data_IF_183375447689
#
_entry.id   IF_183375447689
#
_cell.length_a   1.000
_cell.length_b   1.000
_cell.length_c   1.000
_cell.angle_alpha   90.00
_cell.angle_beta   90.00
_cell.angle_gamma   90.00
#
_symmetry.space_group_name_H-M   'P 1'
#
loop_
_entity.id
_entity.type
_entity.pdbx_description
1 polymer ?
#
# COMPACT_ATOMS: atom_id res chain seq x y z
N UNK A 1 0.44 36.50 -19.09
CA UNK A 1 -0.71 35.76 -18.25
C UNK A 1 0.22 35.02 -17.13
N UNK A 2 0.71 35.38 -16.27
CA UNK A 2 1.30 34.98 -14.83
C UNK A 2 0.67 35.30 -13.77
N UNK A 3 -0.42 33.82 -13.35
CA UNK A 3 -1.04 34.22 -11.97
C UNK A 3 -0.21 33.99 -11.02
N UNK A 4 0.04 34.76 -10.10
CA UNK A 4 -0.17 34.27 -8.36
C UNK A 4 0.81 33.48 -7.71
N UNK A 5 1.37 34.81 -6.92
CA UNK A 5 1.96 33.91 -5.32
C UNK A 5 2.88 35.62 -4.96
N UNK A 6 1.71 36.72 -4.67
CA UNK A 6 2.29 37.48 -3.40
C UNK A 6 1.33 37.14 -2.17
N UNK A 7 2.84 36.56 -0.98
CA UNK A 7 2.84 37.26 0.44
C UNK A 7 1.71 37.59 1.00
N UNK A 8 1.20 37.04 1.52
CA UNK A 8 0.55 36.80 3.47
C UNK A 8 1.60 37.21 4.32
N UNK A 9 2.02 37.91 4.38
CA UNK A 9 2.54 38.81 5.34
C UNK A 9 1.41 39.30 6.48
N UNK A 10 1.32 38.35 7.43
CA UNK A 10 0.33 39.19 8.51
C UNK A 10 1.20 39.96 9.57
N UNK A 11 1.31 41.44 8.91
CA UNK A 11 1.31 42.51 10.13
C UNK A 11 0.92 42.34 11.20
N UNK A 12 0.80 42.76 12.19
CA UNK A 12 -0.29 42.83 13.39
C UNK A 12 -0.65 44.16 13.53
N UNK A 13 -1.95 43.86 13.45
CA UNK A 13 -3.26 45.23 13.02
C UNK A 13 -2.66 46.02 14.71
N UNK A 14 -2.65 47.14 14.50
CA UNK A 14 -2.17 48.71 15.52
C UNK A 14 -3.83 48.51 15.89
N UNK A 15 -3.78 48.56 17.11
CA UNK A 15 -4.65 48.86 18.09
C UNK A 15 -4.07 49.49 19.21
N UNK A 16 -4.03 50.82 18.94
CA UNK A 16 -3.50 51.43 19.83
C UNK A 16 -3.85 51.31 21.56
N UNK A 17 -2.54 51.86 22.33
CA UNK A 17 -2.32 51.54 23.87
C UNK A 17 -1.85 52.90 24.11
N UNK A 18 -2.94 53.90 24.28
CA UNK A 18 -2.94 55.46 25.19
C UNK A 18 -2.68 54.96 26.66
N UNK A 19 -1.36 55.28 27.39
CA UNK A 19 -0.74 54.99 28.14
C UNK A 19 -1.81 56.22 29.22
N UNK A 20 -2.84 55.85 30.36
CA UNK A 20 -3.02 56.41 31.88
C UNK A 20 -2.62 55.17 32.37
N UNK A 21 -1.56 55.42 33.48
CA UNK A 21 -1.32 54.32 34.85
C UNK A 21 -2.09 55.61 35.51
N UNK A 22 -3.32 54.59 36.20
CA UNK A 22 -3.41 55.49 37.55
C UNK A 22 -4.19 54.04 38.41
N UNK A 23 -3.42 54.47 39.20
CA UNK A 23 -3.95 53.40 40.65
C UNK A 23 -4.88 53.31 41.20
N UNK A 24 -5.43 52.16 41.53
CA UNK A 24 -6.44 51.89 42.85
C UNK A 24 -6.80 50.31 42.45
N UNK A 25 -6.43 49.26 43.75
CA UNK A 25 -7.11 48.55 44.10
C UNK A 25 -8.64 48.49 44.52
N UNK A 26 -9.74 47.80 44.27
CA UNK A 26 -10.86 47.13 45.03
C UNK A 26 -11.39 45.92 44.60
N UNK A 27 -11.12 45.43 45.55
CA UNK A 27 -12.20 43.81 45.59
C UNK A 27 -13.49 43.86 45.05
N UNK A 28 -13.82 43.19 44.21
CA UNK A 28 -15.31 42.30 43.74
C UNK A 28 -15.51 40.95 43.32
N UNK A 29 -15.86 40.05 43.82
CA UNK A 29 -15.94 38.41 43.22
C UNK A 29 -17.11 38.55 42.07
N UNK A 30 -17.44 38.00 40.86
CA UNK A 30 -18.14 37.13 40.33
C UNK A 30 -17.94 35.97 39.11
N UNK A 31 -18.18 34.90 39.43
CA UNK A 31 -18.05 33.46 38.35
C UNK A 31 -18.65 33.94 36.72
N UNK A 32 -17.78 33.69 36.27
CA UNK A 32 -17.89 32.94 35.12
C UNK A 32 -16.11 32.98 34.54
N UNK A 33 -16.28 31.51 33.82
CA UNK A 33 -14.56 31.31 33.29
C UNK A 33 -13.80 31.82 32.68
N UNK A 34 -12.92 33.07 33.63
CA UNK A 34 -12.18 33.58 33.20
C UNK A 34 -11.12 33.46 32.86
N UNK A 35 -9.72 33.41 31.80
CA UNK A 35 -8.78 33.23 31.86
C UNK A 35 -7.76 33.49 32.83
N UNK A 36 -8.12 34.10 33.98
CA UNK A 36 -7.32 34.95 34.98
C UNK A 36 -7.33 33.10 35.72
N UNK A 37 -8.00 32.34 35.92
CA UNK A 37 -8.41 31.85 37.06
C UNK A 37 -7.00 30.38 36.62
N UNK A 38 -6.20 30.48 35.76
CA UNK A 38 -5.42 29.51 35.23
C UNK A 38 -4.05 30.42 35.54
N UNK A 39 -4.14 31.34 36.31
CA UNK A 39 -2.68 32.17 36.90
C UNK A 39 -2.91 32.68 38.20
N UNK A 40 -2.19 32.59 39.33
CA UNK A 40 -2.28 32.94 40.32
C UNK A 40 -2.31 34.72 40.75
N UNK A 41 -1.92 35.46 39.55
CA UNK A 41 -2.58 37.01 39.58
C UNK A 41 -1.55 37.44 38.77
N UNK A 42 -2.05 38.53 38.55
CA UNK A 42 -1.63 39.43 36.79
C UNK A 42 -0.62 39.57 36.73
N UNK A 43 0.57 39.61 37.71
CA UNK A 43 1.97 39.63 37.50
C UNK A 43 2.30 37.99 37.16
N UNK A 44 1.43 36.89 37.50
CA UNK A 44 2.56 35.61 36.84
C UNK A 44 1.58 35.97 35.53
N UNK A 45 0.64 36.23 35.37
CA UNK A 45 -0.08 36.51 33.74
C UNK A 45 1.05 37.33 32.82
N UNK A 46 1.79 38.17 33.22
CA UNK A 46 2.64 38.95 32.89
C UNK A 46 3.52 38.50 32.30
N UNK A 47 4.21 37.54 33.63
CA UNK A 47 5.32 37.00 33.16
C UNK A 47 5.31 35.13 32.37
N UNK A 48 4.12 34.91 32.50
CA UNK A 48 3.89 33.75 31.16
C UNK A 48 4.09 34.55 30.05
N UNK A 49 2.95 35.29 29.55
CA UNK A 49 3.75 36.06 28.48
C UNK A 49 4.70 36.38 27.89
N UNK A 50 5.49 37.09 28.63
CA UNK A 50 7.36 37.03 28.64
C UNK A 50 7.89 36.33 28.43
N UNK A 51 7.50 34.70 29.13
CA UNK A 51 8.22 33.62 29.03
C UNK A 51 7.90 32.70 27.90
N UNK A 52 6.54 33.27 27.14
CA UNK A 52 6.10 32.44 25.95
C UNK A 52 6.58 33.21 24.73
N UNK A 53 6.73 34.22 24.79
CA UNK A 53 7.67 35.39 23.65
C UNK A 53 9.03 35.15 23.53
N UNK A 54 9.35 34.65 24.75
CA UNK A 54 11.07 34.55 25.08
C UNK A 54 11.07 32.94 24.12
N UNK A 55 10.25 31.72 24.34
CA UNK A 55 10.22 30.95 23.60
C UNK A 55 9.88 31.18 22.48
N UNK A 56 8.98 31.36 22.16
CA UNK A 56 8.82 31.77 20.33
C UNK A 56 10.20 32.45 20.20
N UNK A 57 11.01 33.46 20.59
CA UNK A 57 12.18 34.28 19.99
C UNK A 57 12.82 32.90 19.94
N UNK A 58 13.10 32.22 21.14
CA UNK A 58 14.50 31.03 20.68
C UNK A 58 13.91 30.06 19.84
N UNK A 59 12.67 29.58 19.23
CA UNK A 59 11.76 28.85 18.60
C UNK A 59 12.13 29.51 16.69
N UNK A 60 11.89 30.46 16.43
CA UNK A 60 12.79 31.07 15.30
C UNK A 60 13.99 31.55 15.08
N UNK A 61 14.81 31.38 16.51
CA UNK A 61 16.42 31.53 16.11
C UNK A 61 16.88 30.11 16.05
N UNK A 62 16.37 29.16 16.58
CA UNK A 62 16.73 27.99 16.26
C UNK A 62 15.92 27.04 14.70
N UNK A 63 15.00 27.43 14.62
CA UNK A 63 14.59 27.19 12.81
C UNK A 63 15.52 28.14 12.05
N UNK A 64 16.06 29.60 12.37
CA UNK A 64 16.80 30.39 11.45
C UNK A 64 17.98 29.62 11.42
N UNK A 65 18.70 28.94 12.93
CA UNK A 65 19.92 28.18 12.33
C UNK A 65 19.66 26.80 11.82
N UNK A 66 18.80 26.41 12.06
CA UNK A 66 18.56 24.90 11.00
C UNK A 66 18.28 25.09 9.49
N UNK A 67 17.40 25.99 9.51
CA UNK A 67 17.68 26.44 8.04
C UNK A 67 18.92 27.00 7.36
N UNK A 68 19.45 27.36 8.06
CA UNK A 68 21.27 28.31 7.49
C UNK A 68 22.02 26.69 7.36
N UNK A 69 21.82 26.02 8.66
CA UNK A 69 22.66 24.89 8.29
C UNK A 69 22.27 24.09 7.26
N UNK A 70 20.64 23.83 6.52
CA UNK A 70 20.56 23.10 5.76
C UNK A 70 20.83 23.95 4.28
N UNK A 71 20.85 24.89 4.28
CA UNK A 71 21.27 25.67 3.34
C UNK A 71 22.53 25.85 3.03
N UNK A 72 23.71 25.60 4.26
CA UNK A 72 25.11 25.34 3.95
C UNK A 72 25.21 24.04 3.35
N UNK A 73 24.82 23.10 4.72
CA UNK A 73 24.81 21.67 3.38
C UNK A 73 24.70 21.87 2.36
N UNK A 74 23.79 22.05 1.54
CA UNK A 74 23.55 22.09 0.49
C UNK A 74 24.14 23.12 -0.74
N UNK A 75 24.81 24.23 -0.27
CA UNK A 75 25.61 24.87 -1.31
C UNK A 75 26.90 24.41 -0.52
N UNK A 76 27.28 23.52 0.56
CA UNK A 76 28.79 23.03 0.07
C UNK A 76 28.71 21.88 -0.35
N UNK A 77 27.57 20.92 -0.64
CA UNK A 77 27.59 19.89 -1.48
C UNK A 77 26.91 20.46 -3.03
N UNK A 78 27.33 20.85 -3.68
CA UNK A 78 27.18 20.60 -5.27
C UNK A 78 27.15 19.09 -5.26
N UNK A 79 25.46 19.10 -5.79
CA UNK A 79 24.84 17.54 -5.47
C UNK A 79 25.32 17.18 -7.01
N UNK A 80 26.40 16.58 -7.14
CA UNK A 80 27.76 15.71 -8.39
C UNK A 80 26.38 14.58 -8.50
N UNK A 81 25.90 14.66 -9.81
CA UNK A 81 25.33 13.03 -9.55
C UNK A 81 26.07 12.04 -9.40
N UNK A 82 26.02 11.11 -8.76
CA UNK A 82 26.68 9.89 -8.88
C UNK A 82 27.08 9.26 -9.68
N UNK A 83 26.58 9.55 -10.75
CA UNK A 83 27.40 8.65 -12.11
C UNK A 83 28.98 9.60 -12.43
N UNK A 84 29.07 10.45 -11.87
CA UNK A 84 30.29 11.55 -12.34
C UNK A 84 31.26 11.33 -10.96
N UNK A 85 30.96 10.44 -10.48
CA UNK A 85 32.02 10.45 -9.36
C UNK A 85 32.66 8.90 -9.78
N UNK A 86 34.29 9.33 -9.02
CA UNK A 86 35.06 8.35 -10.16
C UNK A 86 35.18 7.07 -9.57
N UNK A 87 34.69 7.01 -8.21
CA UNK A 87 34.16 5.43 -7.63
C UNK A 87 33.02 4.52 -8.97
N UNK A 88 32.24 5.40 -9.48
CA UNK A 88 30.95 4.90 -10.19
C UNK A 88 31.24 4.26 -11.23
N UNK A 89 32.47 3.40 -11.97
CA UNK A 89 32.72 2.54 -12.49
C UNK A 89 32.56 1.02 -11.49
N UNK A 90 32.86 1.03 -10.35
CA UNK A 90 33.08 -0.10 -9.45
C UNK A 90 31.70 -0.38 -8.87
N UNK A 91 30.80 1.21 -8.37
CA UNK A 91 29.82 0.98 -8.06
C UNK A 91 28.44 -0.14 -9.12
N UNK A 92 28.71 0.49 -10.31
CA UNK A 92 28.15 -0.06 -11.15
C UNK A 92 28.31 -1.44 -11.16
N UNK A 93 29.95 -2.04 -11.60
CA UNK A 93 30.09 -3.62 -11.38
C UNK A 93 29.63 -4.12 -10.44
N UNK A 94 29.86 -3.82 -8.88
CA UNK A 94 29.22 -4.16 -7.71
C UNK A 94 27.59 -4.49 -7.99
N UNK A 95 26.66 -3.56 -8.47
CA UNK A 95 25.87 -3.69 -8.57
C UNK A 95 25.23 -4.69 -9.43
N UNK A 96 26.09 -4.80 -10.71
CA UNK A 96 25.36 -5.91 -11.58
C UNK A 96 25.81 -7.00 -11.25
N UNK A 97 26.69 -7.18 -9.97
CA UNK A 97 26.99 -8.49 -9.45
C UNK A 97 26.29 -8.79 -8.67
N UNK A 98 25.85 -7.91 -7.69
CA UNK A 98 24.55 -8.54 -6.91
C UNK A 98 22.95 -8.86 -7.66
N UNK A 99 22.86 -8.04 -8.92
CA UNK A 99 21.63 -7.99 -9.74
C UNK A 99 21.57 -8.12 -11.44
N UNK A 100 22.22 -9.86 -11.34
CA UNK A 100 22.35 -10.18 -12.89
C UNK A 100 21.11 -9.57 -13.49
N UNK A 101 20.01 -9.57 -13.15
CA UNK A 101 18.82 -9.56 -14.17
C UNK A 101 18.55 -8.18 -14.26
N UNK A 102 19.26 -7.22 -13.70
CA UNK A 102 19.39 -5.65 -14.43
C UNK A 102 20.10 -5.46 -15.74
N UNK A 103 20.96 -6.48 -16.00
CA UNK A 103 21.96 -6.84 -17.10
C UNK A 103 20.57 -6.11 -18.62
N UNK A 104 19.67 -6.53 -18.12
CA UNK A 104 18.51 -6.17 -19.50
C UNK A 104 17.96 -4.87 -19.57
N UNK A 105 18.03 -4.69 -18.38
CA UNK A 105 17.53 -3.08 -18.14
C UNK A 105 18.57 -2.00 -18.33
N UNK A 106 19.93 -2.16 -18.83
CA UNK A 106 20.83 -0.91 -19.09
C UNK A 106 20.42 0.16 -19.49
N UNK A 107 20.01 0.18 -20.87
CA UNK A 107 19.37 0.60 -21.54
C UNK A 107 18.45 1.96 -20.98
N UNK A 108 17.48 1.26 -20.36
CA UNK A 108 16.03 1.91 -19.41
C UNK A 108 16.56 2.64 -18.30
N UNK A 109 17.72 1.75 -17.49
CA UNK A 109 18.25 2.43 -16.57
C UNK A 109 19.48 3.34 -16.42
N UNK A 110 19.70 3.60 -17.82
CA UNK A 110 20.35 4.37 -18.39
C UNK A 110 20.13 5.92 -18.79
N UNK A 111 18.61 5.85 -18.92
CA UNK A 111 17.39 7.00 -19.64
C UNK A 111 16.90 7.29 -18.49
N UNK A 112 16.83 6.40 -17.53
CA UNK A 112 15.98 6.71 -15.90
C UNK A 112 17.36 8.07 -15.61
N UNK A 113 18.73 7.91 -15.59
CA UNK A 113 19.52 8.49 -14.79
C UNK A 113 19.68 10.04 -14.98
N UNK A 114 19.19 9.90 -16.49
CA UNK A 114 19.62 11.44 -17.51
C UNK A 114 18.19 12.31 -17.17
N UNK A 115 17.18 11.45 -17.27
CA UNK A 115 15.94 12.12 -17.47
C UNK A 115 15.39 12.31 -15.87
N UNK A 116 15.57 12.03 -14.71
CA UNK A 116 15.41 12.27 -13.35
C UNK A 116 16.95 12.62 -12.50
N UNK A 117 16.48 13.97 -12.60
CA UNK A 117 17.94 14.79 -12.08
C UNK A 117 17.92 14.20 -10.27
N UNK A 118 16.46 14.02 -9.84
CA UNK A 118 16.35 13.84 -8.48
C UNK A 118 17.36 12.06 -8.17
N UNK A 119 16.91 11.41 -9.17
CA UNK A 119 17.56 10.23 -8.95
C UNK A 119 18.79 9.71 -9.00
N UNK A 120 19.57 10.84 -10.13
CA UNK A 120 20.81 10.46 -10.25
C UNK A 120 21.73 11.01 -9.08
N UNK A 121 21.10 11.93 -8.36
CA UNK A 121 21.37 12.78 -7.03
C UNK A 121 21.52 11.96 -5.89
N UNK A 122 20.41 11.49 -5.92
CA UNK A 122 19.88 10.68 -4.62
C UNK A 122 20.99 9.30 -4.61
N UNK A 123 21.45 9.32 -2.99
CA UNK A 123 22.67 7.63 -2.86
C UNK A 123 21.60 6.52 -2.93
N UNK A 124 22.38 5.66 -4.01
CA UNK A 124 21.96 4.59 -4.69
C UNK A 124 20.77 4.91 -5.44
N UNK A 125 21.26 5.48 -6.46
CA UNK A 125 20.65 5.67 -7.59
C UNK A 125 20.34 4.94 -8.91
N UNK A 126 21.43 4.02 -9.02
CA UNK A 126 20.95 2.54 -9.65
C UNK A 126 20.23 1.96 -9.29
N UNK A 127 20.00 2.14 -7.53
CA UNK A 127 18.82 0.93 -7.19
C UNK A 127 17.59 1.85 -7.67
N UNK A 128 17.24 2.81 -7.25
CA UNK A 128 16.39 3.59 -7.30
C UNK A 128 16.02 3.65 -9.11
N UNK A 129 16.91 3.72 -9.94
CA UNK A 129 16.95 3.47 -11.07
C UNK A 129 15.90 2.55 -12.22
N UNK A 130 16.47 1.39 -11.17
CA UNK A 130 15.91 -0.38 -11.24
C UNK A 130 14.83 -0.46 -10.97
N UNK A 131 14.19 0.02 -9.60
CA UNK A 131 13.05 -0.01 -9.10
C UNK A 131 12.13 0.95 -9.50
N UNK A 132 12.51 1.60 -10.42
CA UNK A 132 11.55 2.55 -11.43
C UNK A 132 11.37 2.16 -12.96
N UNK A 133 12.58 1.30 -13.31
CA UNK A 133 12.09 0.59 -14.49
C UNK A 133 10.65 -0.45 -14.32
N UNK A 134 11.43 -1.31 -13.35
CA UNK A 134 11.04 -2.71 -13.09
C UNK A 134 9.04 -2.36 -12.77
N UNK A 135 8.89 -1.09 -11.78
CA UNK A 135 7.75 -0.51 -11.74
C UNK A 135 6.96 -0.52 -13.03
N UNK A 136 7.47 0.33 -13.61
CA UNK A 136 6.83 0.50 -15.20
C UNK A 136 6.76 -1.13 -16.13
N UNK A 137 7.87 -1.76 -15.75
CA UNK A 137 7.05 -2.91 -16.12
C UNK A 137 6.22 -3.81 -15.89
N UNK A 138 5.86 -3.67 -14.34
CA UNK A 138 5.05 -4.60 -13.40
C UNK A 138 3.79 -4.56 -14.16
N UNK A 139 3.20 -6.06 -14.27
CA UNK A 139 1.74 -6.39 -15.08
C UNK A 139 1.29 -7.01 -13.64
N UNK A 140 0.25 -6.41 -13.08
CA UNK A 140 -0.49 -6.83 -12.11
C UNK A 140 -1.29 -8.08 -12.45
N UNK A 141 -1.20 -9.46 -11.69
CA UNK A 141 -1.56 -11.11 -11.36
C UNK A 141 -2.45 -10.79 -12.57
N UNK A 142 -3.31 -10.14 -12.14
CA UNK A 142 -4.53 -9.98 -12.61
C UNK A 142 -5.13 -9.72 -14.24
N UNK A 143 -4.27 -9.13 -14.88
CA UNK A 143 -3.57 -8.78 -16.19
C UNK A 143 -2.86 -10.12 -17.07
N UNK A 144 -1.85 -10.46 -15.77
CA UNK A 144 -1.25 -11.44 -16.73
C UNK A 144 -1.75 -12.93 -16.42
N UNK A 145 -3.00 -13.10 -15.71
CA UNK A 145 -3.86 -14.35 -16.58
C UNK A 145 -4.63 -14.21 -17.43
N UNK A 146 -4.61 -12.89 -17.80
CA UNK A 146 -5.49 -12.91 -19.03
C UNK A 146 -4.81 -12.34 -20.43
N UNK A 147 -3.20 -12.74 -19.73
CA UNK A 147 -2.42 -12.18 -21.36
C UNK A 147 -2.20 -13.82 -22.20
N UNK A 148 -2.89 -13.99 -23.17
CA UNK A 148 -2.50 -14.99 -24.02
C UNK A 148 -1.18 -15.40 -24.20
N UNK A 149 -0.11 -14.87 -24.68
CA UNK A 149 1.04 -15.18 -25.09
C UNK A 149 1.59 -15.39 -23.46
N UNK A 150 1.35 -14.88 -22.41
CA UNK A 150 2.02 -15.27 -21.35
C UNK A 150 0.79 -17.02 -21.15
N UNK A 151 -0.25 -16.75 -21.72
CA UNK A 151 -0.66 -18.58 -21.05
C UNK A 151 0.08 -19.57 -22.33
N UNK A 152 0.18 -19.17 -23.02
CA UNK A 152 0.99 -20.33 -24.47
C UNK A 152 2.24 -20.61 -23.59
N UNK A 153 3.02 -19.48 -23.58
CA UNK A 153 4.32 -19.67 -23.40
C UNK A 153 4.58 -20.91 -22.07
N UNK A 154 4.04 -20.52 -20.97
CA UNK A 154 3.89 -20.57 -19.68
C UNK A 154 3.11 -21.51 -18.66
N UNK A 155 1.88 -21.17 -19.48
CA UNK A 155 0.69 -22.12 -18.89
C UNK A 155 0.54 -23.42 -19.41
N UNK A 156 0.00 -23.09 -20.97
CA UNK A 156 -0.26 -24.64 -21.38
C UNK A 156 0.69 -25.06 -21.92
N UNK A 157 2.26 -24.88 -21.98
CA UNK A 157 3.30 -25.86 -22.42
C UNK A 157 3.83 -26.53 -21.55
N UNK A 158 3.19 -25.86 -20.05
CA UNK A 158 3.72 -26.92 -19.04
C UNK A 158 2.60 -27.77 -18.54
N UNK A 159 3.33 -29.18 -19.34
CA UNK A 159 2.61 -30.36 -18.81
C UNK A 159 1.78 -30.55 -17.70
N UNK A 160 2.42 -30.29 -16.36
CA UNK A 160 1.90 -30.47 -14.96
C UNK A 160 0.80 -29.70 -14.72
N UNK A 161 0.90 -28.38 -15.30
CA UNK A 161 -0.42 -27.47 -14.92
C UNK A 161 -1.48 -28.02 -15.82
N UNK A 162 -1.40 -28.36 -17.15
CA UNK A 162 -2.29 -28.75 -18.08
C UNK A 162 -3.21 -30.18 -17.43
N UNK A 163 -1.92 -30.97 -17.10
CA UNK A 163 -2.63 -32.27 -16.30
C UNK A 163 -3.57 -32.12 -15.21
N UNK A 164 -2.81 -31.12 -14.56
CA UNK A 164 -3.56 -30.38 -12.91
C UNK A 164 -5.03 -29.85 -13.17
N UNK A 165 -4.83 -28.99 -14.15
CA UNK A 165 -6.57 -28.42 -14.71
C UNK A 165 -7.44 -29.49 -15.40
N UNK A 166 -6.88 -30.54 -16.07
CA UNK A 166 -7.58 -31.79 -16.53
C UNK A 166 -8.11 -32.51 -15.59
N UNK A 167 -7.14 -32.81 -14.19
CA UNK A 167 -7.37 -33.39 -13.49
C UNK A 167 -8.74 -32.94 -12.33
N UNK A 168 -8.55 -31.65 -12.04
CA UNK A 168 -9.89 -31.03 -11.68
C UNK A 168 -10.99 -31.17 -12.17
N UNK A 169 -10.80 -30.81 -13.15
CA UNK A 169 -11.93 -31.05 -14.13
C UNK A 169 -12.55 -32.28 -14.16
N UNK A 170 -12.25 -33.22 -14.23
CA UNK A 170 -12.98 -34.46 -14.11
C UNK A 170 -12.94 -34.66 -13.06
N UNK A 171 -12.53 -34.37 -11.64
CA UNK A 171 -13.13 -34.51 -10.29
C UNK A 171 -14.60 -33.88 -10.39
N UNK A 172 -14.09 -32.41 -10.80
CA UNK A 172 -15.42 -31.72 -10.70
C UNK A 172 -16.39 -32.30 -11.54
N UNK A 173 -16.40 -33.34 -12.58
CA UNK A 173 -17.41 -34.00 -13.46
C UNK A 173 -17.71 -35.33 -12.46
N UNK A 174 -16.66 -35.75 -11.79
CA UNK A 174 -17.11 -36.75 -11.08
C UNK A 174 -17.67 -36.17 -9.55
N UNK A 175 -17.46 -35.71 -9.06
CA UNK A 175 -18.54 -34.74 -7.83
C UNK A 175 -19.76 -34.84 -8.60
N UNK A 176 -19.73 -33.97 -9.40
CA UNK A 176 -21.00 -33.64 -10.07
C UNK A 176 -21.94 -34.82 -10.36
N UNK A 177 -21.46 -35.98 -10.72
CA UNK A 177 -22.41 -37.45 -10.87
C UNK A 177 -23.07 -37.41 -10.01
N UNK A 178 -24.38 -36.68 -9.54
CA UNK A 178 -25.62 -36.87 -9.18
C UNK A 178 -26.42 -37.33 -10.62
N UNK A 179 -25.84 -38.05 -11.33
CA UNK A 179 -27.08 -38.99 -12.05
C UNK A 179 -26.36 -40.69 -12.32
N UNK A 180 -26.80 -41.42 -12.47
CA UNK A 180 -26.89 -42.70 -12.81
C UNK A 180 -26.89 -42.82 -14.45
N UNK A 181 -25.67 -42.63 -15.01
CA UNK A 181 -25.78 -42.59 -16.52
C UNK A 181 -26.21 -43.77 -16.75
N UNK A 182 -27.52 -44.09 -17.44
CA UNK A 182 -28.01 -44.78 -17.95
C UNK A 182 -27.69 -45.73 -19.36
N UNK A 183 -26.66 -46.20 -19.18
CA UNK A 183 -25.92 -47.49 -20.49
C UNK A 183 -27.03 -47.55 -21.35
N UNK A 184 -27.90 -47.22 -21.36
CA UNK A 184 -28.76 -47.75 -22.90
C UNK A 184 -27.93 -47.88 -24.21
N UNK A 185 -27.42 -48.68 -24.76
CA UNK A 185 -26.86 -48.36 -25.94
C UNK A 185 -27.94 -49.64 -26.71
N UNK A 186 -28.72 -50.81 -25.91
CA UNK A 186 -29.54 -51.61 -27.03
C UNK A 186 -30.81 -51.82 -26.12
N UNK A 187 -31.65 -51.43 -26.52
CA UNK A 187 -33.06 -50.88 -25.88
C UNK A 187 -33.39 -51.98 -25.15
N UNK A 188 -33.24 -51.64 -23.79
CA UNK A 188 -34.28 -52.64 -22.60
C UNK A 188 -33.93 -51.70 -21.44
N UNK A 189 -34.05 -50.34 -21.13
CA UNK A 189 -34.40 -50.16 -20.02
C UNK A 189 -35.35 -49.97 -18.82
N UNK A 190 -35.36 -51.63 -18.68
CA UNK A 190 -36.24 -52.21 -17.56
C UNK A 190 -35.93 -51.50 -16.23
N UNK A 191 -36.67 -50.68 -15.75
CA UNK A 191 -36.30 -50.39 -14.04
C UNK A 191 -36.37 -51.54 -13.53
N UNK A 192 -35.59 -52.49 -12.89
CA UNK A 192 -35.75 -53.58 -12.15
C UNK A 192 -35.55 -53.10 -10.80
N UNK A 193 -37.07 -52.48 -10.33
CA UNK A 193 -37.36 -52.63 -9.05
C UNK A 193 -36.55 -53.89 -8.41
N UNK A 194 -35.81 -53.48 -7.30
CA UNK A 194 -34.67 -55.21 -6.90
C UNK A 194 -35.89 -55.81 -6.43
N UNK A 195 -36.51 -56.74 -7.18
CA UNK A 195 -37.17 -58.08 -6.52
C UNK A 195 -36.03 -58.67 -5.69
N UNK A 196 -36.79 -58.68 -3.99
CA UNK A 196 -36.34 -59.15 -3.26
C UNK A 196 -36.58 -61.02 -3.53
N UNK A 197 -35.80 -61.13 -4.28
CA UNK A 197 -35.97 -62.84 -3.94
C UNK A 197 -35.59 -63.59 -2.44
N UNK A 198 -36.80 -63.74 -1.81
CA UNK A 198 -36.34 -64.70 -0.65
C UNK A 198 -35.89 -65.48 -0.83
N UNK A 199 -34.59 -65.60 -0.14
CA UNK A 199 -33.69 -67.28 -0.13
C UNK A 199 -34.05 -68.21 0.83
N UNK A 200 -35.04 -68.22 1.41
CA UNK A 200 -35.55 -68.74 2.16
C UNK A 200 -37.85 -68.77 2.38
N UNK A 201 -37.78 -69.70 3.00
CA UNK A 201 -39.38 -70.15 3.23
C UNK A 201 -40.21 -69.03 3.91
N UNK A 202 -39.21 -68.97 5.19
CA UNK A 202 -39.58 -67.65 6.22
C UNK A 202 -39.74 -66.48 5.49
N UNK A 203 -39.06 -65.75 4.60
CA UNK A 203 -38.98 -64.59 4.12
C UNK A 203 -39.73 -64.83 2.81
N UNK A 204 -40.23 -65.30 2.35
CA UNK A 204 -41.30 -65.51 1.32
C UNK A 204 -42.67 -65.52 1.93
N UNK A 205 -43.22 -65.71 2.87
CA UNK A 205 -43.78 -65.63 3.81
C UNK A 205 -44.23 -64.11 4.84
N UNK A 206 -42.90 -63.93 4.74
CA UNK A 206 -43.26 -62.12 5.05
C UNK A 206 -43.82 -61.13 3.83
N UNK A 207 -43.29 -61.87 2.38
CA UNK A 207 -43.21 -61.28 1.39
C UNK A 207 -45.00 -60.94 1.02
N UNK A 208 -45.48 -62.52 1.06
CA UNK A 208 -46.79 -62.74 1.14
C UNK A 208 -47.86 -61.73 2.11
N UNK A 209 -47.24 -62.08 3.19
CA UNK A 209 -47.93 -61.31 4.61
C UNK A 209 -48.29 -59.75 3.98
N UNK A 210 -47.23 -58.95 3.51
CA UNK A 210 -46.98 -57.95 3.34
C UNK A 210 -48.04 -57.15 1.96
N UNK A 211 -48.24 -58.79 1.03
CA UNK A 211 -49.54 -58.63 0.19
C UNK A 211 -50.64 -58.32 0.54
N UNK A 212 -50.85 -58.93 1.34
CA UNK A 212 -52.44 -59.10 2.09
C UNK A 212 -52.69 -58.12 2.88
N UNK A 213 -51.77 -57.07 3.36
CA UNK A 213 -51.90 -56.36 3.97
C UNK A 213 -52.19 -54.91 4.24
N UNK A 214 -52.67 -54.99 2.27
CA UNK A 214 -52.74 -53.79 1.52
C UNK A 214 -54.43 -53.92 1.07
#
# INVERSE_FOLDING_TARGET
MEEIIKQNGEQPLEIGSTLIAEEQQKKMEHESGSPILKFKSVKELGNAYQNLEKEFTQKCQKIKELTDKLLEMENTTKFVPEYERDDWGENVKAFFANHPLAKEYIAEISDVLKNDELIANQSNSLNNALTKVLAGKFVPYDKLAQDEQFLEQYVYSNKQISERIVNNYLDSLQKNKAMPLMTSISGSGTFASPVKKPKTIKDAGKIVEAYFKN
#
